data_IF_241907920536
#
_entry.id   IF_241907920536
#
_cell.length_a   1.000
_cell.length_b   1.000
_cell.length_c   1.000
_cell.angle_alpha   90.00
_cell.angle_beta   90.00
_cell.angle_gamma   90.00
#
_symmetry.space_group_name_H-M   'P 1'
#
loop_
_entity.id
_entity.type
_entity.pdbx_description
1 polymer ?
#
# COMPACT_ATOMS: atom_id res chain seq x y z
N UNK A 1 -30.99 -72.35 -14.73
CA UNK A 1 -31.75 -70.70 -14.02
C UNK A 1 -30.82 -70.35 -12.98
N UNK A 2 -29.47 -69.30 -13.42
CA UNK A 2 -28.05 -68.78 -12.81
C UNK A 2 -27.87 -67.57 -13.50
N UNK A 3 -28.87 -66.45 -13.54
CA UNK A 3 -27.74 -65.13 -13.98
C UNK A 3 -26.53 -64.46 -13.46
N UNK A 4 -25.46 -64.40 -14.50
CA UNK A 4 -24.57 -63.33 -14.02
C UNK A 4 -24.20 -62.31 -14.64
N UNK A 5 -23.99 -60.92 -13.69
CA UNK A 5 -24.27 -59.98 -14.43
C UNK A 5 -22.85 -59.42 -14.81
N UNK A 6 -22.73 -58.17 -15.79
CA UNK A 6 -21.56 -57.78 -16.07
C UNK A 6 -21.77 -56.78 -15.31
N UNK A 7 -20.55 -56.50 -14.27
CA UNK A 7 -19.75 -55.42 -13.39
C UNK A 7 -19.09 -54.34 -14.07
N UNK A 8 -19.93 -53.01 -14.14
CA UNK A 8 -19.65 -51.73 -14.52
C UNK A 8 -18.28 -51.08 -13.86
N UNK A 9 -17.03 -50.86 -13.94
CA UNK A 9 -16.38 -50.35 -13.62
C UNK A 9 -15.79 -48.77 -13.76
N UNK A 10 -16.77 -48.15 -12.72
CA UNK A 10 -16.40 -46.50 -12.21
C UNK A 10 -14.69 -46.30 -11.90
N UNK A 11 -14.44 -45.46 -13.32
CA UNK A 11 -13.27 -45.09 -13.12
C UNK A 11 -13.60 -43.53 -12.25
N UNK A 12 -13.12 -43.54 -11.11
CA UNK A 12 -12.76 -42.45 -10.03
C UNK A 12 -11.67 -41.34 -10.24
N UNK A 13 -11.96 -40.22 -11.24
CA UNK A 13 -10.93 -39.76 -11.64
C UNK A 13 -10.68 -38.50 -10.54
N UNK A 14 -9.69 -38.69 -9.77
CA UNK A 14 -8.95 -37.98 -9.04
C UNK A 14 -8.21 -36.48 -9.41
N UNK A 15 -8.97 -35.54 -9.39
CA UNK A 15 -8.53 -34.37 -9.79
C UNK A 15 -7.41 -33.48 -8.67
N UNK A 16 -6.75 -33.69 -9.21
CA UNK A 16 -5.21 -33.27 -8.37
C UNK A 16 -5.45 -31.65 -7.74
N UNK A 17 -6.39 -30.97 -6.92
CA UNK A 17 -6.35 -29.18 -6.76
C UNK A 17 -5.09 -29.28 -6.64
N UNK A 18 -4.60 -28.43 -7.39
CA UNK A 18 -3.20 -27.67 -7.54
C UNK A 18 -3.14 -26.59 -6.37
N UNK A 19 -2.60 -26.97 -4.89
CA UNK A 19 -2.08 -26.19 -4.27
C UNK A 19 -1.93 -24.60 -4.59
N UNK A 20 -2.83 -23.54 -4.56
CA UNK A 20 -2.38 -22.47 -4.74
C UNK A 20 -1.34 -21.31 -3.87
N UNK A 21 0.06 -21.18 -4.74
CA UNK A 21 1.28 -20.73 -4.12
C UNK A 21 0.69 -20.17 -2.81
N UNK A 22 1.93 -20.80 -1.60
CA UNK A 22 1.83 -19.61 -0.13
C UNK A 22 2.46 -18.60 -0.52
N UNK A 23 1.82 -17.22 -0.55
CA UNK A 23 2.81 -16.19 -0.85
C UNK A 23 2.44 -16.13 1.04
N UNK A 24 3.65 -16.10 2.00
CA UNK A 24 3.98 -15.99 3.46
C UNK A 24 2.93 -14.82 4.02
N UNK A 25 1.83 -15.91 4.83
CA UNK A 25 0.31 -15.14 4.98
C UNK A 25 0.72 -14.15 5.98
N UNK A 26 1.95 -13.91 6.78
CA UNK A 26 2.12 -12.26 7.13
C UNK A 26 3.60 -12.64 7.53
N UNK A 27 4.40 -10.92 7.30
CA UNK A 27 5.47 -11.04 7.77
C UNK A 27 5.69 -10.50 8.98
N UNK A 28 4.88 -10.79 10.25
CA UNK A 28 5.29 -10.77 11.29
C UNK A 28 6.03 -9.17 12.15
N UNK A 29 5.80 -8.13 10.39
CA UNK A 29 6.40 -7.12 11.13
C UNK A 29 5.00 -5.90 11.26
N UNK A 30 5.54 -4.99 11.46
CA UNK A 30 4.02 -3.42 11.73
C UNK A 30 3.47 -3.27 10.76
N UNK A 31 3.87 -3.27 9.14
CA UNK A 31 3.40 -2.90 8.22
C UNK A 31 2.48 -4.08 7.74
N UNK A 32 2.70 -5.30 8.36
CA UNK A 32 0.70 -6.01 8.09
C UNK A 32 0.25 -5.14 8.69
N UNK A 33 0.04 -4.28 9.77
CA UNK A 33 -1.05 -3.73 9.95
C UNK A 33 -1.40 -2.49 9.35
N UNK A 34 -0.86 -1.74 8.37
CA UNK A 34 -1.31 -1.02 7.34
C UNK A 34 -1.43 -1.34 6.08
N UNK A 35 -2.33 -0.60 5.36
CA UNK A 35 -2.55 -0.65 4.08
C UNK A 35 -2.38 0.38 3.05
N UNK A 36 -1.22 0.09 2.73
CA UNK A 36 -0.65 1.42 1.66
C UNK A 36 -1.48 1.29 0.19
N UNK A 37 -1.72 0.55 -0.34
CA UNK A 37 -3.42 0.37 -1.24
C UNK A 37 -4.52 1.11 -0.95
N UNK A 38 -4.90 0.49 1.00
CA UNK A 38 -6.06 1.06 1.29
C UNK A 38 -5.63 2.43 1.12
N UNK A 39 -4.54 3.33 1.62
CA UNK A 39 -4.15 5.02 1.99
C UNK A 39 -4.45 5.26 0.60
N UNK A 40 -3.80 4.68 -0.26
CA UNK A 40 -4.26 4.92 -1.75
C UNK A 40 -5.15 5.63 -2.14
N UNK A 41 -6.80 4.41 -1.86
CA UNK A 41 -7.32 4.46 -1.95
C UNK A 41 -8.55 5.55 -1.67
N UNK A 42 -8.13 5.84 -0.23
CA UNK A 42 -8.68 6.86 0.48
C UNK A 42 -7.86 8.06 0.20
N UNK A 43 -7.43 8.66 -0.12
CA UNK A 43 -6.20 9.58 -0.80
C UNK A 43 -7.35 9.91 -2.25
N UNK A 44 -7.89 8.86 -3.32
CA UNK A 44 -7.89 8.82 -4.33
C UNK A 44 -9.88 9.62 -3.90
N UNK A 45 -10.32 9.01 -2.72
CA UNK A 45 -11.94 9.11 -2.43
C UNK A 45 -11.80 11.15 -1.77
N UNK A 46 -10.80 11.23 -1.05
CA UNK A 46 -10.94 12.42 -0.32
C UNK A 46 -10.71 13.91 -1.48
N UNK A 47 -11.57 14.70 -0.61
CA UNK A 47 -11.72 16.23 -1.08
C UNK A 47 -10.52 17.32 -0.87
N UNK A 48 -9.77 16.63 0.08
CA UNK A 48 -8.44 17.04 0.88
C UNK A 48 -7.75 16.57 2.20
N UNK A 49 -6.50 16.86 2.07
CA UNK A 49 -5.41 16.11 2.63
C UNK A 49 -5.77 15.97 4.38
N UNK A 50 -6.56 16.87 4.80
CA UNK A 50 -7.66 16.76 6.05
C UNK A 50 -8.25 15.91 6.00
N UNK A 51 -9.48 15.75 4.63
CA UNK A 51 -10.23 14.83 4.96
C UNK A 51 -9.66 13.38 4.95
N UNK A 52 -8.88 12.81 3.98
CA UNK A 52 -7.76 12.15 3.41
C UNK A 52 -7.26 11.16 5.35
N UNK A 53 -6.52 12.83 6.39
CA UNK A 53 -6.07 12.22 7.50
C UNK A 53 -7.30 11.56 7.91
N UNK A 54 -8.63 11.95 8.13
CA UNK A 54 -9.93 11.82 8.58
C UNK A 54 -10.19 10.10 8.63
N UNK A 55 -10.36 10.06 7.35
CA UNK A 55 -10.73 8.87 6.77
C UNK A 55 -9.60 7.81 6.81
N UNK A 56 -8.14 8.17 7.15
CA UNK A 56 -7.01 7.21 7.40
C UNK A 56 -7.42 6.62 8.99
N UNK A 57 -7.96 7.76 9.68
CA UNK A 57 -8.51 7.76 11.38
C UNK A 57 -9.74 7.29 11.36
N UNK A 58 -9.52 6.67 10.87
CA UNK A 58 -11.49 6.42 10.49
C UNK A 58 -11.58 4.46 10.82
N UNK A 59 -12.05 4.04 11.84
CA UNK A 59 -12.14 2.45 12.10
C UNK A 59 -12.65 2.14 10.68
N UNK A 60 -13.75 2.22 10.08
CA UNK A 60 -14.57 1.57 9.42
C UNK A 60 -13.61 1.93 7.86
N UNK A 61 -12.74 2.61 7.74
CA UNK A 61 -11.65 2.07 6.71
C UNK A 61 -10.81 1.02 6.72
N UNK A 62 -10.92 0.33 7.39
CA UNK A 62 -9.88 -0.98 7.78
C UNK A 62 -8.62 -0.90 7.35
N UNK A 63 -8.22 0.56 6.90
CA UNK A 63 -6.53 1.02 5.94
C UNK A 63 -5.95 1.04 7.54
N UNK A 64 -5.61 1.23 8.52
CA UNK A 64 -4.66 1.76 9.19
C UNK A 64 -5.25 0.43 10.59
N UNK A 65 -4.10 -0.08 11.36
CA UNK A 65 -4.42 -1.14 11.96
C UNK A 65 -3.67 -1.04 13.26
N UNK A 66 -2.68 -0.08 13.15
CA UNK A 66 -1.00 0.12 13.62
C UNK A 66 -1.47 0.42 14.99
N UNK A 67 -0.66 -0.59 16.09
CA UNK A 67 -0.71 -0.42 17.32
C UNK A 67 1.02 -0.36 17.70
N UNK A 68 1.75 0.57 17.22
CA UNK A 68 3.15 0.46 17.55
C UNK A 68 3.56 0.90 19.07
N UNK A 69 2.90 1.45 19.66
CA UNK A 69 2.97 1.48 21.56
C UNK A 69 3.00 0.56 22.08
N UNK A 70 1.96 -0.44 21.13
CA UNK A 70 0.87 -1.66 22.44
C UNK A 70 0.15 -1.01 23.53
N UNK A 71 -0.12 -0.47 23.31
CA UNK A 71 -0.99 0.33 24.12
C UNK A 71 -2.70 -0.40 24.40
N UNK A 72 -2.78 -1.35 23.48
CA UNK A 72 -4.04 -2.01 23.22
C UNK A 72 -5.05 -1.62 22.10
N UNK A 73 -4.44 0.18 21.87
CA UNK A 73 -5.53 0.66 20.73
C UNK A 73 -4.88 1.20 19.26
N UNK A 74 -5.41 1.72 18.18
CA UNK A 74 -5.00 2.07 17.08
C UNK A 74 -4.23 3.39 17.52
N UNK A 75 -2.79 3.57 16.77
CA UNK A 75 -2.52 5.09 16.55
C UNK A 75 -2.81 5.61 15.93
N UNK A 76 -2.87 7.02 16.28
CA UNK A 76 -3.35 8.15 15.16
C UNK A 76 -2.36 8.36 14.21
N UNK A 77 -2.79 8.64 13.26
CA UNK A 77 -1.62 9.18 11.94
C UNK A 77 -1.96 10.22 11.32
N UNK A 78 -1.34 11.03 11.36
CA UNK A 78 -1.21 12.78 11.43
C UNK A 78 -0.73 12.38 9.82
N UNK A 79 -1.23 13.81 8.98
CA UNK A 79 -0.56 14.01 7.86
C UNK A 79 0.04 14.99 7.90
N UNK A 80 1.69 14.99 7.66
CA UNK A 80 2.41 16.67 7.39
C UNK A 80 3.03 16.47 5.78
N UNK A 81 2.46 17.40 5.08
CA UNK A 81 2.66 17.56 3.55
C UNK A 81 4.20 18.97 3.28
N UNK A 82 4.75 18.76 2.56
CA UNK A 82 5.60 19.35 1.96
C UNK A 82 5.94 19.50 0.54
N UNK A 83 5.90 20.49 -0.42
CA UNK A 83 6.05 20.71 -1.76
C UNK A 83 7.35 21.24 -2.23
N UNK A 84 8.30 21.22 -2.88
CA UNK A 84 9.00 21.74 -4.23
C UNK A 84 8.53 21.97 -5.21
N UNK A 85 8.48 22.70 -5.81
CA UNK A 85 7.84 22.74 -7.43
C UNK A 85 6.26 22.13 -7.64
N UNK A 86 6.55 20.99 -8.64
CA UNK A 86 5.47 19.93 -8.97
C UNK A 86 5.38 19.23 -8.29
N UNK A 87 6.24 18.99 -6.96
CA UNK A 87 6.29 17.74 -6.58
C UNK A 87 5.67 18.08 -5.05
N UNK A 88 5.04 17.35 -4.50
CA UNK A 88 4.26 17.27 -2.96
C UNK A 88 4.27 16.05 -2.58
N UNK A 89 4.40 15.89 -0.84
CA UNK A 89 4.92 14.90 -0.29
C UNK A 89 4.22 15.18 0.68
N UNK A 90 3.07 13.70 1.16
CA UNK A 90 2.56 13.80 2.37
C UNK A 90 2.86 12.26 3.10
N UNK A 91 3.35 12.97 4.23
CA UNK A 91 4.26 11.87 5.33
C UNK A 91 3.05 11.51 6.38
N UNK A 92 2.69 10.15 6.23
CA UNK A 92 1.37 9.55 6.94
C UNK A 92 2.37 9.56 8.59
N UNK A 93 2.21 9.63 9.55
CA UNK A 93 3.06 9.88 10.58
C UNK A 93 2.17 9.17 12.19
N UNK A 94 2.44 8.21 12.31
CA UNK A 94 2.01 7.89 13.75
C UNK A 94 2.56 8.42 15.22
N UNK A 95 1.56 9.09 15.80
CA UNK A 95 1.78 9.12 16.97
C UNK A 95 2.28 8.14 18.19
N UNK A 96 3.24 8.21 18.70
CA UNK A 96 4.02 6.96 19.22
C UNK A 96 3.42 7.16 20.70
N UNK A 97 4.37 8.36 21.28
CA UNK A 97 3.93 9.14 22.60
C UNK A 97 3.87 10.88 22.36
N UNK A 98 4.09 11.57 23.60
CA UNK A 98 4.50 12.59 24.05
C UNK A 98 5.40 13.46 22.94
N UNK A 99 6.77 12.52 22.92
CA UNK A 99 7.43 13.16 22.51
C UNK A 99 8.39 12.21 21.41
N UNK A 100 7.17 11.08 21.13
CA UNK A 100 7.96 10.22 19.97
C UNK A 100 6.75 10.41 18.86
N UNK A 101 7.50 9.97 17.86
CA UNK A 101 6.74 10.06 16.27
C UNK A 101 7.33 8.82 15.57
N UNK A 102 6.48 8.44 14.23
CA UNK A 102 6.66 7.45 13.74
C UNK A 102 6.61 7.68 12.00
N UNK A 103 7.48 7.95 11.33
CA UNK A 103 7.11 7.47 9.73
C UNK A 103 6.26 5.96 9.67
N UNK A 104 5.04 5.88 8.55
CA UNK A 104 4.92 4.90 8.11
C UNK A 104 4.75 4.66 7.21
N UNK A 105 4.50 5.64 6.07
CA UNK A 105 4.62 5.86 4.54
C UNK A 105 4.75 7.40 4.22
N UNK A 106 4.95 7.32 2.67
CA UNK A 106 4.73 8.55 2.57
C UNK A 106 4.23 8.52 1.23
N UNK A 107 3.45 9.42 0.49
CA UNK A 107 2.29 9.42 -0.90
C UNK A 107 3.29 10.71 -1.67
N UNK A 108 3.66 10.30 -2.24
CA UNK A 108 4.52 11.62 -3.09
C UNK A 108 3.61 11.50 -4.84
N UNK A 109 3.24 12.85 -4.74
CA UNK A 109 2.77 13.23 -5.27
C UNK A 109 3.19 14.14 -6.66
N UNK A 110 3.52 14.18 -8.09
CA UNK A 110 4.39 14.50 -8.89
C UNK A 110 3.19 15.28 -9.81
N UNK A 111 3.55 16.38 -10.66
CA UNK A 111 2.27 17.29 -11.98
C UNK A 111 3.26 17.19 -12.45
N UNK A 112 2.99 16.34 -13.18
CA UNK A 112 3.66 16.24 -15.18
C UNK A 112 3.65 17.10 -15.89
N UNK A 113 2.11 17.22 -16.13
CA UNK A 113 1.38 18.56 -16.50
C UNK A 113 0.59 19.34 -16.62
N UNK A 114 -0.55 19.57 -17.69
CA UNK A 114 -1.37 21.11 -16.90
C UNK A 114 -2.69 20.01 -16.18
N UNK A 115 -2.90 18.63 -17.33
CA UNK A 115 -3.97 18.12 -16.43
C UNK A 115 -3.49 16.64 -16.13
N UNK A 116 -2.06 16.36 -16.10
CA UNK A 116 -1.42 14.98 -15.86
C UNK A 116 -0.83 15.52 -14.21
N UNK A 117 -1.03 14.12 -13.61
CA UNK A 117 -0.24 14.15 -12.02
C UNK A 117 0.05 12.43 -12.00
N UNK A 118 0.94 12.37 -11.43
CA UNK A 118 1.12 10.54 -11.01
C UNK A 118 1.52 10.72 -9.79
N UNK A 119 1.23 9.27 -8.88
CA UNK A 119 1.40 9.10 -7.23
C UNK A 119 1.93 7.65 -7.32
N UNK A 120 2.94 7.72 -6.04
CA UNK A 120 3.32 6.18 -5.56
C UNK A 120 3.20 6.79 -3.91
N UNK A 121 2.19 5.37 -3.37
CA UNK A 121 2.75 5.65 -2.03
C UNK A 121 4.17 4.79 -1.68
N UNK A 122 4.58 5.29 -1.03
CA UNK A 122 6.05 4.56 -0.32
C UNK A 122 6.42 3.93 1.39
N UNK A 123 6.14 2.94 1.66
CA UNK A 123 5.91 2.66 3.19
C UNK A 123 7.29 2.23 3.46
N UNK A 124 7.62 2.74 5.19
CA UNK A 124 8.72 3.00 5.83
C UNK A 124 9.49 1.72 5.91
N UNK A 125 11.01 1.37 5.52
CA UNK A 125 11.39 0.60 5.64
C UNK A 125 11.52 -0.13 7.39
N UNK A 126 11.85 0.88 8.20
CA UNK A 126 11.43 0.23 9.68
C UNK A 126 9.90 0.10 10.14
N UNK A 127 9.14 -0.35 8.99
CA UNK A 127 7.52 -0.48 9.34
C UNK A 127 7.59 -1.76 8.13
N UNK A 128 7.89 -1.70 7.08
CA UNK A 128 7.27 -2.66 6.41
C UNK A 128 8.52 -4.01 5.79
N UNK A 129 10.12 -3.63 6.73
CA UNK A 129 10.92 -3.87 6.86
C UNK A 129 12.12 -3.88 5.47
N UNK A 130 11.30 -3.34 4.30
CA UNK A 130 11.87 -2.48 2.88
C UNK A 130 11.18 -1.31 2.45
N UNK A 131 11.61 -0.90 1.86
CA UNK A 131 10.93 0.08 1.02
C UNK A 131 9.94 -0.87 0.19
N UNK A 132 8.35 -0.43 0.09
CA UNK A 132 7.58 -0.97 -0.25
C UNK A 132 7.21 0.20 -1.67
N UNK A 133 6.88 -0.26 -2.37
CA UNK A 133 6.43 1.29 -3.23
C UNK A 133 5.00 0.77 -3.87
N UNK A 134 4.35 1.16 -4.03
CA UNK A 134 2.67 1.18 -4.84
C UNK A 134 2.29 2.28 -5.58
N UNK A 135 1.95 1.68 -6.79
CA UNK A 135 0.86 2.79 -7.63
C UNK A 135 -0.16 2.25 -7.64
N UNK A 136 -1.08 2.98 -8.45
CA UNK A 136 -2.75 2.79 -8.91
C UNK A 136 -2.25 1.88 -9.84
N UNK A 137 -2.87 0.87 -10.08
CA UNK A 137 -3.39 0.40 -11.39
C UNK A 137 -4.42 0.16 -12.59
N UNK A 138 -4.27 -0.47 -13.66
CA UNK A 138 -4.88 -0.29 -14.71
C UNK A 138 -6.21 -0.74 -14.66
N UNK A 139 -6.76 -0.73 -13.47
CA UNK A 139 -8.25 -1.51 -13.55
C UNK A 139 -9.45 -0.31 -14.08
N UNK A 140 -10.40 -1.17 -14.38
CA UNK A 140 -11.51 -0.31 -15.06
C UNK A 140 -11.94 1.13 -13.81
N UNK A 141 -11.84 0.63 -12.62
CA UNK A 141 -12.20 1.63 -11.55
C UNK A 141 -11.09 2.78 -11.45
N UNK A 142 -9.70 2.91 -12.06
CA UNK A 142 -9.16 3.84 -11.48
C UNK A 142 -8.97 4.42 -12.61
N UNK A 143 -9.73 3.49 -14.39
CA UNK A 143 -9.77 4.33 -15.62
C UNK A 143 -11.07 5.20 -15.77
N UNK A 144 -11.88 5.58 -14.55
CA UNK A 144 -12.77 7.13 -14.16
C UNK A 144 -12.28 8.31 -14.31
N UNK A 145 -11.98 8.61 -15.93
CA UNK A 145 -11.57 9.55 -16.48
C UNK A 145 -11.76 9.42 -17.71
N UNK A 146 -12.53 8.22 -18.22
CA UNK A 146 -12.73 8.51 -19.97
C UNK A 146 -14.23 9.30 -19.95
N UNK A 147 -14.14 10.74 -19.09
CA UNK A 147 -15.37 11.50 -19.38
C UNK A 147 -14.85 13.29 -20.17
N UNK A 148 -13.45 13.31 -20.10
CA UNK A 148 -13.09 14.29 -20.62
C UNK A 148 -12.07 14.04 -21.78
N UNK A 149 -11.76 13.10 -22.11
CA UNK A 149 -11.28 12.53 -23.28
C UNK A 149 -11.42 11.96 -24.36
N UNK A 150 -12.60 12.67 -25.41
CA UNK A 150 -12.96 12.90 -26.73
C UNK A 150 -12.08 14.08 -27.60
N UNK A 151 -10.56 14.05 -26.64
CA UNK A 151 -10.00 15.06 -27.83
C UNK A 151 -8.40 14.65 -28.30
N UNK A 152 -8.26 13.28 -27.78
CA UNK A 152 -7.18 12.28 -27.68
C UNK A 152 -7.36 10.96 -28.80
N UNK A 153 -7.53 11.35 -30.55
CA UNK A 153 -7.72 10.60 -31.31
C UNK A 153 -6.53 10.46 -31.96
N UNK A 154 -6.02 8.82 -31.25
CA UNK A 154 -4.30 8.59 -31.63
C UNK A 154 -4.64 7.16 -31.58
N UNK A 155 -4.18 6.09 -32.76
CA UNK A 155 -4.23 5.05 -32.57
C UNK A 155 -3.02 4.68 -31.49
N UNK A 156 -3.03 4.18 -30.44
CA UNK A 156 -1.67 4.06 -29.85
C UNK A 156 -1.57 3.37 -28.63
N UNK A 157 -2.90 2.33 -28.21
CA UNK A 157 -2.95 1.74 -27.19
C UNK A 157 -2.20 0.05 -26.96
N UNK A 158 -2.06 -0.39 -28.73
CA UNK A 158 -2.16 -1.88 -29.16
C UNK A 158 -0.73 -2.40 -28.70
N UNK A 159 0.65 -1.89 -28.33
CA UNK A 159 1.67 -2.26 -28.93
C UNK A 159 2.37 -2.19 -27.51
N UNK A 160 2.79 -1.15 -27.11
CA UNK A 160 3.48 -0.43 -25.45
C UNK A 160 3.06 -1.30 -24.51
N UNK A 161 2.55 -1.60 -24.33
CA UNK A 161 1.68 -2.52 -22.78
C UNK A 161 2.29 -3.81 -22.96
N UNK A 162 2.70 -4.56 -24.15
CA UNK A 162 3.57 -6.02 -23.98
C UNK A 162 5.00 -5.91 -23.95
N UNK A 163 5.74 -4.71 -23.67
CA UNK A 163 7.30 -4.65 -23.65
C UNK A 163 7.75 -3.81 -22.77
N UNK A 164 7.20 -3.36 -21.94
CA UNK A 164 7.36 -2.50 -20.46
C UNK A 164 7.79 -3.12 -18.96
N UNK A 165 9.07 -3.31 -18.68
CA UNK A 165 9.21 -3.51 -17.17
C UNK A 165 8.67 -2.47 -16.25
N UNK A 166 8.30 -1.35 -16.88
CA UNK A 166 7.75 -0.49 -16.01
C UNK A 166 6.21 -0.06 -15.72
N UNK A 167 5.36 -1.27 -15.57
CA UNK A 167 3.64 -0.73 -15.36
C UNK A 167 3.54 0.30 -16.28
N UNK A 168 1.77 0.28 -16.40
CA UNK A 168 0.73 1.14 -16.56
C UNK A 168 0.97 2.24 -15.78
N UNK A 169 1.24 3.64 -16.13
CA UNK A 169 0.82 4.84 -15.82
C UNK A 169 -0.55 5.61 -15.32
N UNK A 170 -0.87 5.35 -14.46
CA UNK A 170 -2.73 6.00 -13.96
C UNK A 170 -1.95 7.77 -14.30
N UNK A 171 -2.87 8.28 -14.50
CA UNK A 171 -3.53 9.75 -14.60
C UNK A 171 -4.18 9.93 -13.36
N UNK A 172 -3.38 10.72 -12.24
CA UNK A 172 -4.88 10.85 -11.60
C UNK A 172 -4.55 12.16 -11.06
N UNK A 173 -4.66 13.02 -11.80
CA UNK A 173 -4.88 14.66 -12.03
C UNK A 173 -6.72 14.75 -11.69
N UNK A 174 -7.50 14.55 -11.79
CA UNK A 174 -8.79 14.06 -12.00
C UNK A 174 -9.14 13.83 -10.16
N UNK A 175 -8.32 13.48 -9.59
CA UNK A 175 -9.12 12.96 -8.33
C UNK A 175 -8.74 13.93 -7.13
N UNK A 176 -9.60 14.06 -6.18
CA UNK A 176 -10.27 15.34 -5.61
C UNK A 176 -9.23 15.97 -5.04
N UNK A 177 -8.63 15.23 -4.13
CA UNK A 177 -7.59 15.63 -3.23
C UNK A 177 -6.20 16.77 -3.71
N UNK A 178 -6.23 15.54 -5.45
CA UNK A 178 -4.81 16.13 -6.18
C UNK A 178 -5.27 17.22 -6.52
N UNK A 179 -6.67 17.99 -7.26
CA UNK A 179 -6.94 19.15 -7.83
C UNK A 179 -7.05 20.13 -6.71
N UNK A 180 -7.39 19.71 -5.36
CA UNK A 180 -7.15 20.38 -4.26
C UNK A 180 -5.97 20.95 -4.02
N UNK A 181 -5.29 20.12 -3.55
CA UNK A 181 -3.63 20.66 -3.58
C UNK A 181 -2.68 21.56 -4.45
N UNK A 182 -3.17 21.20 -5.69
CA UNK A 182 -2.48 22.04 -6.70
C UNK A 182 -3.71 23.22 -7.08
N UNK A 183 -5.21 23.58 -6.37
CA UNK A 183 -5.37 24.96 -6.53
C UNK A 183 -4.53 25.88 -6.09
N UNK A 184 -4.62 27.30 -6.32
CA UNK A 184 -3.72 28.33 -6.39
C UNK A 184 -3.85 29.11 -5.00
N UNK A 185 -4.75 28.86 -4.61
CA UNK A 185 -5.25 28.98 -3.15
C UNK A 185 -4.94 27.80 -1.64
N UNK A 186 -4.36 26.46 -2.05
CA UNK A 186 -4.05 25.73 -1.11
C UNK A 186 -3.07 25.90 -0.20
N UNK A 187 -2.93 26.37 0.90
CA UNK A 187 -2.28 26.23 2.02
C UNK A 187 -1.68 24.47 2.38
N UNK A 188 -0.12 24.34 2.57
CA UNK A 188 -0.07 23.16 2.84
C UNK A 188 -0.70 22.35 3.98
N UNK A 189 -1.20 21.48 4.09
CA UNK A 189 -1.69 20.68 5.12
C UNK A 189 -0.67 20.65 6.12
N UNK A 190 -0.17 20.76 7.62
CA UNK A 190 0.24 20.57 8.06
C UNK A 190 -0.41 19.82 9.42
N UNK A 191 -1.13 18.38 9.94
CA UNK A 191 -1.70 18.31 10.99
C UNK A 191 -1.60 18.99 12.12
N UNK A 192 -2.72 19.72 12.84
CA UNK A 192 -2.76 20.54 13.50
C UNK A 192 -2.63 19.11 15.38
N UNK A 193 -2.75 18.37 15.06
CA UNK A 193 -3.22 17.25 16.06
C UNK A 193 -1.51 16.40 16.47
N UNK A 194 -1.75 16.28 17.92
CA UNK A 194 -0.80 15.53 18.61
C UNK A 194 -1.30 14.94 19.44
N UNK A 195 0.09 13.92 20.10
CA UNK A 195 -0.40 13.17 20.82
C UNK A 195 -0.92 13.58 22.21
N UNK A 196 -1.18 14.78 22.87
CA UNK A 196 -2.17 15.60 23.88
C UNK A 196 -3.68 16.03 23.18
N UNK A 197 -3.49 16.32 21.76
CA UNK A 197 -4.42 17.46 21.45
C UNK A 197 -5.16 16.63 19.87
N UNK A 198 -6.16 15.37 20.16
CA UNK A 198 -6.51 14.48 18.81
C UNK A 198 -7.67 15.56 18.82
N UNK A 199 -8.26 15.15 17.52
CA UNK A 199 -9.32 15.73 16.74
C UNK A 199 -10.55 15.18 17.88
N UNK A 200 -11.72 16.05 17.95
CA UNK A 200 -13.06 15.64 18.36
C UNK A 200 -13.58 14.13 18.05
N UNK A 201 -13.63 13.78 16.49
CA UNK A 201 -14.19 12.99 15.92
C UNK A 201 -13.22 11.89 16.09
N UNK A 202 -12.20 11.43 16.70
CA UNK A 202 -11.16 10.81 16.50
C UNK A 202 -11.76 10.13 17.43
N UNK A 203 -11.97 8.45 17.19
CA UNK A 203 -11.81 7.89 18.18
C UNK A 203 -10.92 6.34 18.26
N UNK A 204 -10.05 6.18 19.10
CA UNK A 204 -9.18 4.95 18.80
C UNK A 204 -9.70 3.70 19.15
N UNK A 205 -9.16 3.15 18.65
CA UNK A 205 -10.46 1.76 18.41
C UNK A 205 -9.25 0.21 18.91
N UNK A 206 -9.54 -0.87 19.30
CA UNK A 206 -8.52 -2.32 19.30
C UNK A 206 -8.30 -2.14 17.91
N UNK A 207 -6.89 -2.66 17.44
CA UNK A 207 -6.39 -3.39 16.39
C UNK A 207 -7.22 -4.81 16.78
N UNK A 208 -7.33 -5.34 15.30
CA UNK A 208 -7.41 -6.34 15.06
C UNK A 208 -6.60 -7.25 14.48
N UNK A 209 -6.67 -8.80 15.50
CA UNK A 209 -6.07 -9.54 15.02
C UNK A 209 -5.77 -9.89 13.49
N UNK A 210 -4.62 -10.39 13.48
CA UNK A 210 -4.34 -10.22 11.87
C UNK A 210 -4.51 -10.77 11.14
N UNK A 211 -5.32 -12.61 11.58
CA UNK A 211 -6.18 -12.95 10.56
C UNK A 211 -7.35 -12.56 10.50
N UNK A 212 -8.23 -11.75 11.21
CA UNK A 212 -8.92 -11.20 10.82
C UNK A 212 -8.86 -9.75 9.87
N UNK A 213 -7.57 -8.97 9.95
CA UNK A 213 -7.55 -7.80 9.86
C UNK A 213 -7.26 -8.18 8.23
N UNK A 214 -6.57 -9.26 7.43
CA UNK A 214 -5.85 -8.92 6.45
C UNK A 214 -6.82 -9.44 5.43
N UNK A 215 -8.01 -10.10 5.44
CA UNK A 215 -9.26 -9.99 4.07
C UNK A 215 -9.54 -8.43 3.69
N UNK A 216 -9.67 -7.83 5.14
CA UNK A 216 -9.67 -5.88 4.43
C UNK A 216 -8.63 -5.18 3.83
N UNK A 217 -7.38 -6.03 4.30
CA UNK A 217 -6.30 -5.22 3.53
C UNK A 217 -6.63 -6.00 2.07
N UNK A 218 -6.61 -6.92 2.16
CA UNK A 218 -6.20 -7.40 0.21
C UNK A 218 -7.50 -7.24 -0.43
N UNK A 219 -8.75 -6.87 0.42
CA UNK A 219 -9.98 -6.09 -0.73
C UNK A 219 -9.02 -5.18 -1.47
N UNK A 220 -8.26 -4.36 -1.10
CA UNK A 220 -7.72 -3.28 -1.73
C UNK A 220 -6.73 -3.32 -2.97
N UNK A 221 -6.36 -4.69 -2.99
CA UNK A 221 -5.26 -4.85 -3.83
C UNK A 221 -5.44 -5.29 -5.36
N UNK A 222 -5.98 -5.13 -5.52
CA UNK A 222 -6.50 -5.63 -7.24
C UNK A 222 -6.65 -3.94 -7.82
N UNK A 223 -6.94 -3.38 -7.30
CA UNK A 223 -6.88 -1.54 -7.79
C UNK A 223 -5.17 -0.94 -7.87
N UNK A 224 -4.53 -1.39 -7.37
CA UNK A 224 -3.24 -1.25 -6.88
C UNK A 224 -1.90 -1.97 -6.98
N UNK A 225 -0.97 -1.79 -7.66
CA UNK A 225 -0.01 -2.42 -7.64
C UNK A 225 1.08 -2.33 -7.18
N UNK A 226 2.12 -3.42 -6.37
CA UNK A 226 3.61 -2.71 -5.79
C UNK A 226 4.50 -2.70 -6.84
N UNK A 227 5.22 -2.09 -6.87
CA UNK A 227 6.31 -1.51 -7.93
C UNK A 227 7.78 -1.55 -7.13
N UNK A 228 8.67 -2.32 -7.97
CA UNK A 228 10.05 -2.08 -7.45
C UNK A 228 11.10 -0.49 -7.97
N UNK A 229 10.43 0.27 -8.80
CA UNK A 229 10.28 1.72 -9.51
C UNK A 229 9.81 2.79 -9.39
N UNK A 230 10.22 4.05 -8.65
CA UNK A 230 10.10 5.04 -7.96
C UNK A 230 9.19 5.90 -9.52
N UNK A 231 8.42 6.59 -9.61
CA UNK A 231 7.67 7.19 -10.46
C UNK A 231 8.33 9.17 -10.07
N UNK A 232 7.88 9.31 -8.84
CA UNK A 232 8.45 10.71 -8.21
C UNK A 232 9.62 10.88 -7.95
N UNK A 233 10.59 10.54 -8.83
CA UNK A 233 11.90 10.75 -8.66
C UNK A 233 12.90 11.48 -7.50
N UNK A 234 12.32 13.21 -7.72
CA UNK A 234 12.02 14.20 -6.19
C UNK A 234 12.05 13.50 -5.20
N UNK A 235 11.29 12.99 -4.40
CA UNK A 235 10.02 12.98 -3.61
C UNK A 235 11.12 12.34 -2.59
N UNK A 236 12.44 11.14 -2.73
CA UNK A 236 13.19 11.05 -1.51
C UNK A 236 13.81 11.88 -1.11
N UNK A 237 14.64 13.26 -1.77
CA UNK A 237 15.34 14.27 -1.82
C UNK A 237 14.30 15.13 -0.39
N UNK A 238 12.89 15.49 -0.50
CA UNK A 238 12.46 16.08 0.08
C UNK A 238 11.96 15.78 1.38
N UNK A 239 11.76 14.24 1.04
CA UNK A 239 11.41 13.21 1.85
C UNK A 239 12.52 13.00 3.88
N UNK A 240 13.75 12.51 2.81
CA UNK A 240 14.69 11.67 3.43
C UNK A 240 15.61 13.00 4.91
N UNK A 241 15.52 14.42 4.61
CA UNK A 241 15.64 15.23 5.50
C UNK A 241 15.18 15.53 6.60
N UNK A 242 13.65 15.11 6.70
CA UNK A 242 12.42 15.24 7.93
C UNK A 242 12.25 14.04 8.16
N UNK A 243 12.52 12.93 8.15
CA UNK A 243 12.17 11.68 8.16
C UNK A 243 12.22 11.52 9.63
N UNK A 244 11.02 11.40 10.21
CA UNK A 244 11.22 11.00 11.74
C UNK A 244 10.85 9.33 12.37
N UNK A 245 11.87 8.83 13.31
CA UNK A 245 11.75 8.01 13.91
C UNK A 245 11.93 7.58 14.72
N UNK A 246 10.98 6.42 15.86
CA UNK A 246 11.06 6.02 17.21
C UNK A 246 11.74 5.32 17.82
N UNK A 247 12.56 5.80 18.75
CA UNK A 247 13.32 4.86 19.77
C UNK A 247 12.42 3.93 20.19
N UNK A 248 11.51 3.89 21.16
CA UNK A 248 10.21 2.85 21.32
C UNK A 248 10.20 1.70 20.11
N UNK A 249 9.57 2.61 19.14
CA UNK A 249 9.51 1.42 17.83
C UNK A 249 10.63 0.86 17.75
N UNK A 250 11.42 1.61 16.88
CA UNK A 250 12.64 0.44 16.38
C UNK A 250 13.62 -0.22 17.56
N UNK A 251 13.45 0.14 18.78
CA UNK A 251 13.61 -1.16 19.94
C UNK A 251 12.95 -2.05 19.87
N UNK A 252 11.60 -1.49 19.78
CA UNK A 252 10.98 -2.70 19.44
C UNK A 252 10.82 -4.07 18.63
N UNK A 253 11.12 -3.54 17.18
CA UNK A 253 10.85 -4.39 16.13
C UNK A 253 11.96 -4.75 15.52
N UNK A 254 13.63 -3.44 15.63
CA UNK A 254 14.79 -4.10 15.30
C UNK A 254 14.59 -5.82 15.18
N UNK A 255 14.75 -6.54 15.76
CA UNK A 255 14.84 -8.29 15.63
C UNK A 255 14.36 -8.48 14.59
N UNK A 256 12.57 -8.11 14.61
CA UNK A 256 11.91 -8.51 13.40
C UNK A 256 12.18 -8.36 12.09
N UNK A 257 12.75 -6.91 12.24
CA UNK A 257 12.89 -6.13 10.49
C UNK A 257 14.16 -7.11 10.69
N UNK A 258 15.22 -6.87 11.40
CA UNK A 258 16.57 -7.32 10.98
C UNK A 258 16.35 -8.58 10.39
N UNK A 259 15.73 -9.95 11.34
CA UNK A 259 15.29 -11.26 11.08
C UNK A 259 14.76 -11.52 9.59
N UNK A 260 13.59 -10.42 9.12
CA UNK A 260 12.96 -10.48 8.20
C UNK A 260 13.76 -9.59 6.48
N UNK A 261 14.26 -8.57 7.04
CA UNK A 261 15.63 -8.32 5.84
C UNK A 261 16.87 -9.69 5.61
N UNK A 262 17.36 -10.28 6.66
CA UNK A 262 18.30 -11.41 6.64
C UNK A 262 17.38 -12.62 6.10
N UNK A 263 16.69 -12.66 6.35
CA UNK A 263 15.46 -14.27 5.74
C UNK A 263 15.00 -14.00 4.48
N UNK A 264 14.56 -13.14 3.85
CA UNK A 264 14.29 -12.89 2.57
C UNK A 264 15.07 -12.79 1.43
N UNK A 265 14.73 -14.21 0.76
CA UNK A 265 15.59 -14.59 -0.49
C UNK A 265 14.48 -14.18 -1.74
N UNK A 266 15.44 -13.48 -2.90
CA UNK A 266 15.10 -13.12 -4.16
C UNK A 266 15.21 -14.46 -4.58
N UNK A 267 14.18 -15.25 -5.41
CA UNK A 267 14.53 -16.09 -6.37
C UNK A 267 14.02 -15.70 -7.78
N UNK A 268 15.05 -16.25 -8.39
CA UNK A 268 14.69 -15.56 -9.95
C UNK A 268 14.04 -17.06 -10.54
N UNK A 269 12.91 -17.23 -11.06
CA UNK A 269 12.13 -18.53 -11.05
C UNK A 269 11.88 -18.15 -13.15
N UNK A 270 12.61 -19.03 -13.87
CA UNK A 270 11.97 -19.32 -14.78
C UNK A 270 10.86 -20.19 -14.89
N UNK A 271 10.01 -19.13 -15.77
CA UNK A 271 8.68 -19.55 -16.46
C UNK A 271 9.01 -20.73 -17.64
N UNK A 272 7.82 -21.62 -17.26
CA UNK A 272 7.67 -22.49 -19.00
C UNK A 272 7.74 -21.85 -19.89
N UNK A 273 7.18 -20.65 -20.33
CA UNK A 273 6.94 -19.95 -21.53
C UNK A 273 8.79 -18.83 -21.63
N UNK A 274 9.30 -19.59 -20.84
CA UNK A 274 10.99 -18.84 -21.29
C UNK A 274 11.10 -17.24 -20.31
N UNK A 275 9.61 -17.02 -19.63
CA UNK A 275 9.83 -15.37 -19.20
C UNK A 275 10.39 -15.70 -17.75
N UNK A 276 11.41 -14.84 -17.35
CA UNK A 276 12.46 -14.56 -16.00
C UNK A 276 11.40 -13.94 -14.88
N UNK A 277 10.58 -14.64 -14.10
CA UNK A 277 9.87 -13.95 -12.54
C UNK A 277 10.67 -13.76 -11.81
N UNK A 278 11.15 -12.73 -11.15
CA UNK A 278 11.28 -12.57 -9.66
C UNK A 278 10.76 -12.85 -8.65
N UNK A 279 10.72 -13.88 -7.75
CA UNK A 279 9.98 -13.58 -6.79
C UNK A 279 10.51 -13.85 -5.35
N UNK A 280 9.76 -13.04 -4.68
CA UNK A 280 10.50 -13.09 -3.15
C UNK A 280 9.87 -14.48 -2.44
N UNK A 281 10.83 -15.13 -1.58
CA UNK A 281 10.36 -15.86 -0.43
C UNK A 281 10.47 -15.60 0.53
N UNK A 282 9.78 -15.25 1.90
CA UNK A 282 9.93 -15.15 3.36
C UNK A 282 9.72 -16.17 3.80
N UNK A 283 10.78 -16.73 4.54
CA UNK A 283 10.66 -18.10 5.61
C UNK A 283 10.53 -17.15 6.84
N UNK A 284 9.34 -16.95 7.00
CA UNK A 284 9.12 -17.11 8.59
C UNK A 284 9.49 -18.47 9.45
N UNK A 285 10.04 -18.31 10.45
CA UNK A 285 10.07 -19.56 11.10
C UNK A 285 9.44 -19.15 12.38
N UNK A 286 8.28 -19.96 12.17
CA UNK A 286 7.21 -19.77 13.57
C UNK A 286 8.09 -20.58 14.95
N UNK A 287 7.67 -19.28 16.09
CA UNK A 287 7.92 -19.55 17.07
C UNK A 287 7.11 -20.99 17.80
N UNK A 288 7.56 -22.29 18.19
CA UNK A 288 6.66 -22.76 19.07
C UNK A 288 6.91 -22.17 20.54
N UNK A 289 5.80 -22.38 20.72
CA UNK A 289 4.62 -21.67 22.10
C UNK A 289 5.04 -22.78 22.81
#
# INVERSE_FOLDING_TARGET
MKHLLPGVLILLSFSTLKAQDQTPDSTGLPGDNFSLQGALELFKKAGSPEEFEKLLNTEDSKVNNLDLNEDGNTDYIKVVSKRENDVQIFVLQALVSEKESQDVAVIELEKTGKENAVIDIVGDEDIFGEETIVEPGDSQDNAFNEGFSSLAGGPNMEIASMASPAGIVVNVWAWPCVRFVYAPSYALWVSPFSWRARPVWYRPWRPLAWHVYRPYRYHYRPRYAVVTTRRVVVAPRIYRPMRVTSVTVTKRHHVAVNNYRVTRKTTTVRTHRGRTISRTHTTVRRRRR
#
